data_IF_046737290458
#
_entry.id   IF_046737290458
#
_cell.length_a   1.000
_cell.length_b   1.000
_cell.length_c   1.000
_cell.angle_alpha   90.00
_cell.angle_beta   90.00
_cell.angle_gamma   90.00
#
_symmetry.space_group_name_H-M   'P 1'
#
loop_
_entity.id
_entity.type
_entity.pdbx_description
1 polymer ?
#
# COMPACT_ATOMS: atom_id res chain seq x y z
N UNK A 1 10.78 1.96 18.98
CA UNK A 1 10.59 1.75 18.02
C UNK A 1 11.13 3.58 17.29
N UNK A 2 11.58 3.36 16.27
CA UNK A 2 12.21 5.05 15.98
C UNK A 2 10.74 5.58 15.13
N UNK A 3 10.54 6.58 15.96
CA UNK A 3 9.24 7.45 15.27
C UNK A 3 9.86 8.22 14.25
N UNK A 4 9.48 8.09 13.04
CA UNK A 4 9.79 8.65 11.63
C UNK A 4 9.06 9.96 11.19
N UNK A 5 9.52 10.85 11.21
CA UNK A 5 8.50 12.58 10.73
C UNK A 5 8.86 12.80 9.41
N UNK A 6 9.76 12.13 8.71
CA UNK A 6 9.66 12.76 7.23
C UNK A 6 10.60 11.72 6.98
N UNK A 7 10.26 11.57 5.34
CA UNK A 7 11.18 10.73 4.40
C UNK A 7 10.88 10.93 2.73
N UNK A 8 12.45 10.65 2.14
CA UNK A 8 12.52 11.06 0.48
C UNK A 8 13.55 10.19 0.22
N UNK A 9 13.18 10.56 -1.51
CA UNK A 9 14.44 9.16 -1.92
C UNK A 9 15.93 9.88 -2.00
N UNK A 10 16.31 8.48 -1.92
CA UNK A 10 17.71 8.42 -1.66
C UNK A 10 18.32 8.04 -2.78
N UNK A 11 19.59 7.48 -2.89
CA UNK A 11 20.19 7.16 -4.21
C UNK A 11 19.85 5.72 -4.83
N UNK A 12 19.81 5.69 -6.33
CA UNK A 12 19.03 4.72 -6.48
C UNK A 12 17.89 4.66 -6.53
N UNK A 13 17.21 3.53 -5.87
CA UNK A 13 15.52 2.97 -5.51
C UNK A 13 15.45 3.38 -3.63
N UNK A 14 16.28 3.84 -2.71
CA UNK A 14 16.45 4.13 -1.65
C UNK A 14 15.49 4.62 -1.37
N UNK A 15 15.30 5.07 0.11
CA UNK A 15 14.77 5.67 1.18
C UNK A 15 15.16 6.08 2.40
N UNK A 16 15.31 7.21 2.41
CA UNK A 16 15.61 7.70 3.71
C UNK A 16 14.91 8.43 4.63
N UNK A 17 14.53 8.07 5.38
CA UNK A 17 13.86 8.23 6.69
C UNK A 17 15.00 8.96 7.78
N UNK A 18 13.39 10.06 8.44
CA UNK A 18 14.42 11.13 9.41
C UNK A 18 13.66 11.01 10.61
N UNK A 19 13.74 10.85 11.77
CA UNK A 19 13.61 10.58 13.36
C UNK A 19 13.47 12.20 13.90
N UNK A 20 12.20 12.57 14.69
CA UNK A 20 12.37 13.63 15.07
C UNK A 20 13.34 14.45 15.92
N UNK A 21 14.67 13.70 16.33
CA UNK A 21 16.25 13.79 16.71
C UNK A 21 16.70 14.20 15.64
N UNK A 22 16.68 13.96 14.34
CA UNK A 22 17.69 14.40 13.25
C UNK A 22 18.12 13.06 12.96
N UNK A 23 17.97 11.73 13.68
CA UNK A 23 18.76 10.52 13.41
C UNK A 23 18.06 10.15 11.71
N UNK A 24 19.17 9.71 11.00
CA UNK A 24 18.73 8.80 9.65
C UNK A 24 18.66 7.75 9.41
N UNK A 25 17.75 6.87 8.75
CA UNK A 25 17.83 5.32 8.70
C UNK A 25 17.31 5.44 6.88
N UNK A 26 18.15 4.83 5.82
CA UNK A 26 18.12 4.47 5.08
C UNK A 26 17.51 2.95 4.58
N UNK A 27 16.74 2.93 3.96
CA UNK A 27 15.95 1.74 3.25
C UNK A 27 16.65 1.18 2.44
N UNK A 28 17.07 0.12 1.47
CA UNK A 28 17.78 -0.33 0.48
C UNK A 28 17.70 -1.55 0.17
N UNK A 29 17.42 -1.83 -1.37
CA UNK A 29 16.88 -3.15 -1.63
C UNK A 29 15.39 -3.80 -1.56
N UNK A 30 14.94 -4.67 -1.40
CA UNK A 30 13.66 -5.16 -1.58
C UNK A 30 12.58 -4.49 -2.31
N UNK A 31 11.46 -4.72 -2.37
CA UNK A 31 10.06 -4.22 -2.88
C UNK A 31 10.41 -2.71 -2.69
N UNK A 32 9.70 -1.86 -3.29
CA UNK A 32 9.12 -0.57 -2.66
C UNK A 32 8.36 -0.33 -2.20
N UNK A 33 6.93 -1.28 -2.10
CA UNK A 33 6.18 -1.06 -1.04
C UNK A 33 6.56 -1.49 0.67
N UNK A 34 7.84 -2.42 0.59
CA UNK A 34 8.80 -2.49 2.03
C UNK A 34 9.49 -0.97 2.23
N UNK A 35 10.33 -0.83 1.42
CA UNK A 35 10.85 0.56 1.30
C UNK A 35 9.89 1.75 1.63
N UNK A 36 8.93 2.01 1.06
CA UNK A 36 8.33 3.02 1.21
C UNK A 36 7.26 2.75 2.92
N UNK A 37 7.27 1.78 3.33
CA UNK A 37 6.01 1.44 4.16
C UNK A 37 4.90 1.61 3.98
N UNK A 38 4.61 1.30 2.65
CA UNK A 38 3.25 1.51 1.44
C UNK A 38 2.50 0.33 1.05
N UNK A 39 2.16 -0.30 2.37
CA UNK A 39 2.21 -2.14 1.42
C UNK A 39 1.21 -2.05 0.13
N UNK A 40 0.43 -1.10 0.11
CA UNK A 40 -0.62 -0.91 -1.18
C UNK A 40 -0.16 -0.16 -2.23
N UNK A 41 1.36 0.27 -2.41
CA UNK A 41 2.10 0.98 -3.69
C UNK A 41 1.01 2.28 -4.02
N UNK A 42 -0.02 2.50 -2.85
CA UNK A 42 -0.48 3.94 -3.15
C UNK A 42 0.56 4.83 -3.39
N UNK A 43 0.20 5.31 -4.90
CA UNK A 43 0.47 6.89 -5.43
C UNK A 43 0.46 8.27 -4.43
N UNK A 44 1.67 8.84 -4.67
CA UNK A 44 1.48 10.00 -4.31
C UNK A 44 0.72 10.71 -5.21
N UNK A 45 -0.05 11.71 -4.40
CA UNK A 45 -1.09 12.90 -4.93
C UNK A 45 -1.37 14.22 -3.83
N UNK A 46 -2.11 14.88 -4.64
CA UNK A 46 -2.61 15.66 -3.23
C UNK A 46 -3.33 14.84 -2.03
N UNK A 47 -3.61 14.13 -2.37
CA UNK A 47 -4.32 13.59 -0.50
C UNK A 47 -3.39 13.34 0.01
N UNK A 48 -4.02 14.08 1.68
CA UNK A 48 -3.25 13.84 2.38
C UNK A 48 -3.33 13.00 3.34
N UNK A 49 -2.75 11.90 3.33
CA UNK A 49 -2.89 10.69 3.97
C UNK A 49 -2.38 10.86 5.48
N UNK A 50 -3.27 10.35 6.43
CA UNK A 50 -2.47 10.64 7.99
C UNK A 50 -1.10 9.71 7.68
N UNK A 51 -0.19 9.85 8.42
CA UNK A 51 0.62 9.19 8.62
C UNK A 51 1.80 9.16 7.44
N UNK A 52 1.60 9.86 5.91
CA UNK A 52 2.45 9.61 5.30
C UNK A 52 3.06 10.99 5.27
N UNK A 53 4.61 10.54 5.44
CA UNK A 53 6.10 11.45 5.86
C UNK A 53 6.65 12.16 4.39
N UNK A 54 6.51 11.45 3.73
CA UNK A 54 7.17 11.57 2.52
C UNK A 54 6.36 11.14 0.86
N UNK A 55 7.41 11.09 0.11
CA UNK A 55 7.12 10.88 -1.57
C UNK A 55 8.25 10.12 -2.01
N UNK A 56 8.53 8.83 -2.18
CA UNK A 56 9.56 8.73 -2.95
C UNK A 56 9.14 7.67 -4.71
N UNK A 57 9.98 7.71 -5.79
CA UNK A 57 9.65 7.15 -6.85
C UNK A 57 7.81 7.07 -7.59
N UNK A 58 7.66 8.55 -6.54
CA UNK A 58 5.76 8.79 -7.12
C UNK A 58 4.95 7.93 -6.76
N UNK A 59 5.42 7.53 -5.27
CA UNK A 59 5.14 6.66 -4.03
C UNK A 59 4.46 7.52 -3.11
N UNK A 60 3.55 7.36 -2.56
CA UNK A 60 3.51 7.54 -0.95
C UNK A 60 4.59 7.00 0.05
N UNK A 61 5.12 7.80 1.18
CA UNK A 61 6.26 7.17 1.67
C UNK A 61 5.44 7.53 3.32
N UNK A 62 5.37 6.31 4.06
CA UNK A 62 4.76 6.24 5.31
C UNK A 62 5.74 6.19 6.51
N UNK A 63 4.82 6.54 7.61
CA UNK A 63 5.57 6.59 8.95
C UNK A 63 5.73 5.02 9.67
N UNK A 64 4.73 4.48 9.35
CA UNK A 64 4.75 2.78 9.83
C UNK A 64 3.93 2.15 8.36
N UNK A 65 3.74 0.85 8.06
CA UNK A 65 3.26 -0.26 7.21
C UNK A 65 1.57 -0.06 8.02
N UNK A 66 1.39 -0.18 9.30
CA UNK A 66 -0.27 -0.22 9.62
C UNK A 66 -0.72 1.48 8.80
N UNK A 67 -0.02 2.41 9.06
CA UNK A 67 -0.72 3.49 8.09
C UNK A 67 -0.99 3.77 6.63
N UNK A 68 0.04 2.76 6.20
CA UNK A 68 -0.12 2.22 4.46
C UNK A 68 -1.51 1.45 4.57
N UNK A 69 -1.76 0.76 5.54
CA UNK A 69 -2.60 -0.18 5.35
C UNK A 69 -4.16 0.21 5.64
N UNK A 70 -3.99 1.04 6.61
CA UNK A 70 -5.13 2.21 7.17
C UNK A 70 -5.21 3.18 5.66
N UNK A 71 -4.35 3.46 4.91
CA UNK A 71 -4.62 4.39 3.93
C UNK A 71 -5.44 2.91 3.05
N UNK A 72 -5.00 2.06 2.67
CA UNK A 72 -5.72 1.26 1.58
C UNK A 72 -7.41 0.82 2.49
N UNK A 73 -7.63 0.85 3.44
CA UNK A 73 -8.71 0.17 4.13
C UNK A 73 -9.78 1.76 3.62
N UNK A 74 -9.15 3.06 3.90
CA UNK A 74 -9.61 3.97 3.81
C UNK A 74 -10.43 4.11 2.15
N UNK A 75 -9.31 3.66 0.95
CA UNK A 75 -9.54 3.87 -0.37
C UNK A 75 -10.95 2.52 -0.65
N UNK A 76 -10.74 1.61 0.08
CA UNK A 76 -11.29 0.41 -0.07
C UNK A 76 -12.98 0.48 0.20
N UNK A 77 -12.88 1.37 1.69
CA UNK A 77 -14.55 1.99 2.23
C UNK A 77 -14.92 3.03 1.63
N UNK A 78 -14.44 3.77 0.35
CA UNK A 78 -15.00 4.86 -0.39
C UNK A 78 -15.59 3.65 -1.53
N UNK A 79 -14.52 2.78 -1.88
CA UNK A 79 -15.14 2.09 -3.26
C UNK A 79 -16.48 1.00 -2.70
N UNK A 80 -16.93 0.58 -1.41
CA UNK A 80 -17.78 0.37 -0.87
C UNK A 80 -18.82 1.22 -0.71
N UNK A 81 -18.64 2.24 -0.33
CA UNK A 81 -19.82 3.72 -0.70
C UNK A 81 -20.16 3.68 -2.41
N UNK A 82 -18.95 3.71 -3.02
CA UNK A 82 -19.51 3.80 -4.32
C UNK A 82 -20.08 2.89 -5.24
N UNK A 83 -20.26 1.40 -4.25
CA UNK A 83 -20.79 0.29 -4.34
C UNK A 83 -20.86 -0.64 -5.11
N UNK A 84 -19.32 -0.45 -5.45
CA UNK A 84 -18.03 -1.44 -6.03
C UNK A 84 -18.04 -2.45 -5.68
N UNK A 85 -17.98 -3.68 -6.58
CA UNK A 85 -17.54 -4.79 -6.74
C UNK A 85 -16.43 -5.00 -6.06
N UNK A 86 -15.75 -6.32 -6.00
CA UNK A 86 -14.18 -6.61 -5.60
C UNK A 86 -13.45 -6.37 -6.98
N UNK A 87 -14.04 -6.71 -8.34
CA UNK A 87 -13.21 -6.56 -9.58
C UNK A 87 -13.44 -5.07 -9.47
N UNK A 88 -14.24 -4.43 -9.57
CA UNK A 88 -14.34 -2.86 -10.23
C UNK A 88 -13.33 -1.85 -9.40
N UNK A 89 -13.42 -2.40 -7.47
CA UNK A 89 -12.49 -1.88 -6.69
C UNK A 89 -11.26 -2.04 -7.15
N UNK A 90 -10.84 -3.10 -7.80
CA UNK A 90 -9.31 -3.24 -7.79
C UNK A 90 -9.14 -2.88 -9.15
N UNK A 91 -10.11 -2.94 -10.86
CA UNK A 91 -9.86 -2.01 -11.70
C UNK A 91 -9.38 -0.55 -11.16
N UNK A 92 -10.34 -0.09 -10.61
CA UNK A 92 -10.33 1.60 -9.92
C UNK A 92 -8.70 1.71 -9.52
N UNK A 93 -7.92 1.06 -8.68
CA UNK A 93 -6.78 0.89 -7.83
C UNK A 93 -5.41 0.61 -8.71
N UNK A 94 -5.82 -0.47 -9.78
CA UNK A 94 -4.53 -1.04 -10.51
C UNK A 94 -5.08 -0.76 -11.82
N UNK A 95 -5.16 -0.07 -12.54
CA UNK A 95 -5.94 0.01 -14.11
C UNK A 95 -4.35 -0.92 -15.12
N UNK A 96 -5.56 -1.15 -15.86
CA UNK A 96 -4.89 -2.20 -17.31
C UNK A 96 -4.26 -1.99 -18.05
N UNK A 97 -3.80 -0.40 -18.11
CA UNK A 97 -3.04 0.16 -18.81
C UNK A 97 -1.66 0.32 -18.81
N UNK A 98 -1.14 -0.31 -17.48
CA UNK A 98 0.09 -0.69 -16.79
C UNK A 98 -0.30 -2.13 -15.76
N UNK A 99 -1.27 -2.70 -15.83
CA UNK A 99 -1.40 -3.85 -15.05
C UNK A 99 -2.10 -5.47 -15.47
N UNK A 100 -1.99 -6.27 -15.50
CA UNK A 100 -2.72 -7.55 -15.50
C UNK A 100 -3.70 -7.48 -14.48
N UNK A 101 -5.00 -6.65 -14.85
CA UNK A 101 -6.19 -6.62 -13.83
C UNK A 101 -6.58 -7.94 -13.66
N UNK A 102 -6.91 -8.31 -14.79
CA UNK A 102 -7.30 -10.35 -14.57
C UNK A 102 -7.32 -10.50 -13.68
N UNK A 103 -5.44 -11.01 -13.70
CA UNK A 103 -4.85 -11.56 -13.01
C UNK A 103 -4.53 -11.07 -11.22
N UNK A 104 -4.85 -10.01 -10.76
CA UNK A 104 -4.74 -9.03 -9.85
C UNK A 104 -6.23 -9.61 -9.28
N UNK A 105 -7.29 -9.41 -10.18
CA UNK A 105 -8.53 -9.87 -9.44
C UNK A 105 -8.87 -11.33 -8.96
N UNK A 106 -8.49 -12.40 -9.88
CA UNK A 106 -8.24 -13.52 -9.20
C UNK A 106 -7.34 -13.86 -8.18
N UNK A 107 -6.55 -13.33 -8.02
CA UNK A 107 -5.20 -13.99 -7.04
C UNK A 107 -5.70 -13.20 -5.95
N UNK A 108 -6.72 -12.01 -6.05
CA UNK A 108 -7.31 -11.58 -4.71
C UNK A 108 -8.84 -12.04 -4.33
N UNK A 109 -9.25 -12.71 -5.27
CA UNK A 109 -10.70 -13.19 -4.86
C UNK A 109 -10.22 -14.48 -4.46
N UNK A 110 -9.32 -15.33 -5.32
CA UNK A 110 -9.02 -16.64 -4.31
C UNK A 110 -8.48 -17.23 -2.78
N UNK A 111 -7.53 -15.62 -2.63
CA UNK A 111 -6.66 -15.57 -1.23
C UNK A 111 -8.09 -15.52 -0.10
N UNK A 112 -8.60 -14.38 -0.92
CA UNK A 112 -9.87 -13.78 0.43
C UNK A 112 -10.91 -14.78 -0.16
N UNK A 113 -11.13 -15.72 -0.80
CA UNK A 113 -12.49 -16.54 -0.82
C UNK A 113 -13.90 -15.92 -0.89
N UNK A 114 -13.44 -14.62 -1.98
CA UNK A 114 -14.64 -13.92 -2.38
C UNK A 114 -14.53 -14.11 -3.72
N UNK A 115 -16.22 -13.76 -4.58
CA UNK A 115 -16.49 -13.88 -5.75
C UNK A 115 -15.95 -12.33 -6.58
N UNK A 116 -15.53 -11.89 -7.73
CA UNK A 116 -15.11 -11.04 -8.08
C UNK A 116 -16.38 -9.97 -8.40
N UNK A 117 -17.33 -10.86 -8.52
CA UNK A 117 -18.75 -9.67 -8.47
C UNK A 117 -19.22 -9.77 -7.66
N UNK A 118 -19.10 -10.00 -5.80
CA UNK A 118 -19.22 -9.72 -4.34
C UNK A 118 -19.17 -8.41 -4.24
N UNK A 119 -20.32 -7.55 -4.26
CA UNK A 119 -20.41 -6.30 -3.33
C UNK A 119 -19.52 -5.79 -1.86
N UNK A 120 -18.71 -4.73 -2.17
CA UNK A 120 -17.70 -4.78 -1.07
C UNK A 120 -18.27 -4.48 0.13
N UNK A 121 -19.72 -4.02 -0.15
CA UNK A 121 -20.41 -3.47 1.17
C UNK A 121 -20.98 -5.00 2.12
N UNK A 122 -21.01 -6.39 0.86
CA UNK A 122 -21.82 -7.53 1.58
C UNK A 122 -20.87 -8.06 1.93
N UNK A 123 -19.35 -7.88 2.04
CA UNK A 123 -17.97 -8.67 2.96
C UNK A 123 -18.21 -8.29 3.93
N UNK A 124 -18.15 -9.36 5.17
CA UNK A 124 -17.87 -9.44 6.66
C UNK A 124 -16.42 -8.84 6.57
N UNK A 125 -16.37 -7.77 7.69
CA UNK A 125 -14.90 -7.35 8.07
C UNK A 125 -13.66 -8.29 8.02
N UNK A 126 -13.72 -9.69 8.20
CA UNK A 126 -13.09 -10.76 8.27
C UNK A 126 -12.57 -10.69 6.60
N UNK A 127 -13.78 -10.82 5.61
CA UNK A 127 -13.27 -10.80 4.29
C UNK A 127 -12.54 -9.71 3.77
N UNK A 128 -12.88 -8.84 4.50
CA UNK A 128 -12.68 -7.38 3.86
C UNK A 128 -10.80 -7.28 4.27
N UNK A 129 -10.76 -7.93 5.48
CA UNK A 129 -9.40 -8.10 6.21
C UNK A 129 -8.51 -9.09 4.77
N UNK A 130 -9.35 -10.13 4.74
CA UNK A 130 -8.23 -10.83 3.76
C UNK A 130 -8.33 -10.70 2.29
N UNK A 131 -9.25 -9.85 1.39
CA UNK A 131 -8.72 -8.58 0.86
C UNK A 131 -7.80 -7.83 0.35
N UNK A 132 -7.77 -6.91 1.63
CA UNK A 132 -6.49 -6.27 1.94
C UNK A 132 -4.79 -6.88 2.04
N UNK A 133 -4.83 -8.23 2.62
CA UNK A 133 -4.17 -8.44 3.02
C UNK A 133 -3.31 -9.62 1.51
N UNK A 134 -4.42 -9.55 1.03
CA UNK A 134 -4.24 -10.38 -0.65
C UNK A 134 -3.45 -9.16 -1.51
N UNK A 135 -4.44 -8.04 -1.32
CA UNK A 135 -3.74 -6.92 -2.39
C UNK A 135 -1.98 -6.65 -1.68
N UNK A 136 -2.02 -6.56 -0.61
CA UNK A 136 -0.18 -6.27 0.08
C UNK A 136 0.31 -7.54 -0.58
N UNK A 137 0.21 -8.65 -0.71
CA UNK A 137 0.52 -10.30 -0.90
C UNK A 137 1.21 -9.77 -2.50
N UNK A 138 -0.16 -9.01 -3.57
CA UNK A 138 -0.08 -8.63 -4.74
C UNK A 138 1.25 -7.89 -5.16
N UNK A 139 1.17 -6.36 -4.30
CA UNK A 139 2.13 -6.00 -4.25
C UNK A 139 3.85 -6.03 -4.17
N UNK A 140 3.88 -7.00 -3.40
CA UNK A 140 5.56 -7.46 -2.55
C UNK A 140 5.37 -7.75 -1.56
N UNK A 141 6.64 -8.55 -1.14
CA UNK A 141 6.62 -9.27 0.03
C UNK A 141 8.73 -9.02 0.77
N UNK A 142 9.61 -8.90 -0.62
CA UNK A 142 10.56 -8.70 -0.41
C UNK A 142 11.36 -7.56 0.72
N UNK A 143 11.80 -7.75 1.64
CA UNK A 143 12.32 -7.38 2.78
C UNK A 143 13.53 -6.53 1.92
N UNK A 144 14.38 -5.98 2.49
CA UNK A 144 15.48 -4.99 1.72
C UNK A 144 16.09 -5.34 3.35
N UNK A 145 17.21 -4.07 3.57
CA UNK A 145 17.86 -3.49 4.72
C UNK A 145 17.92 -2.36 5.04
N UNK A 146 18.05 -2.29 6.30
CA UNK A 146 17.75 -1.42 6.86
C UNK A 146 19.11 -0.48 7.36
N UNK A 147 19.71 0.55 7.27
CA UNK A 147 20.98 0.97 7.43
C UNK A 147 20.81 2.38 8.48
N UNK A 148 21.43 2.81 9.73
CA UNK A 148 21.68 3.87 10.08
C UNK A 148 22.34 4.97 9.55
N UNK A 149 22.32 6.07 9.31
CA UNK A 149 23.20 6.80 8.67
C UNK A 149 24.10 7.51 9.56
#
# INVERSE_FOLDING_TARGET
>A
MDTFVKAYAGQGTDVIYETADGRKVRFSGGDRNWRNQNPGNIRSNSIRWLGKIGAAGGFCVFATPELGVRAMRKILNNRTREGKTLAEAIASYAPAVENNTTAYVQHVAARAGVLPQARLADLSEMKMERVIAAMCAHEGVRVGTRHSL
#
